data_IF_093490559902
#
_entry.id   IF_093490559902
#
_cell.length_a   1.000
_cell.length_b   1.000
_cell.length_c   1.000
_cell.angle_alpha   90.00
_cell.angle_beta   90.00
_cell.angle_gamma   90.00
#
_symmetry.space_group_name_H-M   'P 1'
#
loop_
_entity.id
_entity.type
_entity.pdbx_description
1 polymer ?
#
# COMPACT_ATOMS: atom_id res chain seq x y z
N UNK A 1 -4.60 -18.18 -11.46
CA UNK A 1 -5.78 -18.36 -10.44
C UNK A 1 -5.52 -18.57 -9.03
N UNK A 2 -6.41 -17.60 -8.36
CA UNK A 2 -5.94 -17.88 -6.77
C UNK A 2 -6.11 -19.04 -6.56
N UNK A 3 -5.38 -19.56 -5.18
CA UNK A 3 -5.67 -21.10 -4.71
C UNK A 3 -6.73 -21.06 -4.13
N UNK A 4 -7.19 -22.26 -4.21
CA UNK A 4 -8.25 -22.51 -3.17
C UNK A 4 -8.06 -22.46 -1.72
N UNK A 5 -8.76 -22.13 -0.83
CA UNK A 5 -8.52 -22.28 0.86
C UNK A 5 -9.11 -23.50 1.40
N UNK A 6 -8.77 -24.46 1.92
CA UNK A 6 -9.29 -25.44 2.99
C UNK A 6 -9.95 -26.22 1.83
N UNK A 7 -9.56 -26.35 0.34
CA UNK A 7 -10.44 -27.08 -0.35
C UNK A 7 -11.75 -26.72 -1.02
N UNK A 8 -11.75 -25.52 0.02
CA UNK A 8 -12.91 -24.04 -0.76
C UNK A 8 -12.85 -23.36 -1.81
N UNK A 9 -13.41 -24.12 -2.91
CA UNK A 9 -14.04 -23.42 -4.08
C UNK A 9 -14.35 -22.21 -4.34
N UNK A 10 -13.59 -20.91 -4.77
CA UNK A 10 -14.10 -19.73 -4.80
C UNK A 10 -14.48 -19.02 -3.46
N UNK A 11 -13.26 -19.06 -2.85
CA UNK A 11 -12.95 -18.38 -1.76
C UNK A 11 -12.51 -17.31 -1.87
N UNK A 12 -12.11 -16.89 -3.32
CA UNK A 12 -11.63 -15.53 -3.87
C UNK A 12 -13.30 -14.43 -3.67
N UNK A 13 -14.61 -15.01 -4.29
CA UNK A 13 -15.67 -14.36 -3.80
C UNK A 13 -16.35 -13.95 -2.61
N UNK A 14 -15.73 -14.26 -1.61
CA UNK A 14 -16.15 -14.02 0.05
C UNK A 14 -15.50 -12.48 0.33
N UNK A 15 -14.23 -11.99 -0.74
CA UNK A 15 -13.28 -10.65 -0.27
C UNK A 15 -13.49 -9.93 -1.68
N UNK A 16 -14.31 -10.19 -2.68
CA UNK A 16 -14.13 -9.95 -4.09
C UNK A 16 -12.92 -9.82 -4.16
N UNK A 17 -11.75 -10.80 -4.05
CA UNK A 17 -10.56 -10.68 -4.94
C UNK A 17 -9.46 -9.47 -4.35
N UNK A 18 -10.06 -8.76 -3.56
CA UNK A 18 -8.87 -7.71 -3.01
C UNK A 18 -7.90 -7.28 -2.79
N UNK A 19 -7.24 -8.54 -2.13
CA UNK A 19 -6.04 -9.13 -2.20
C UNK A 19 -4.57 -9.06 -3.44
N UNK A 20 -5.42 -8.77 -4.64
CA UNK A 20 -4.59 -8.58 -5.62
C UNK A 20 -3.99 -7.53 -5.96
N UNK A 21 -4.46 -6.28 -5.26
CA UNK A 21 -3.64 -4.66 -4.89
C UNK A 21 -2.78 -4.54 -4.13
N UNK A 22 -3.01 -5.27 -2.89
CA UNK A 22 -2.07 -5.75 -1.61
C UNK A 22 -1.08 -6.05 -2.14
N UNK A 23 -0.51 -7.16 -3.18
CA UNK A 23 0.91 -7.48 -3.70
C UNK A 23 1.67 -6.55 -4.52
N UNK A 24 0.77 -5.68 -5.02
CA UNK A 24 1.16 -4.54 -5.65
C UNK A 24 1.41 -3.54 -4.98
N UNK A 25 1.21 -2.85 -3.97
CA UNK A 25 1.56 -2.29 -2.88
C UNK A 25 2.81 -2.08 -1.80
N UNK A 26 2.47 -3.51 -1.80
CA UNK A 26 4.28 -4.39 -0.80
C UNK A 26 4.96 -4.10 -1.97
N UNK A 27 5.01 -4.56 -2.66
CA UNK A 27 6.00 -4.67 -4.22
C UNK A 27 6.78 -3.05 -4.26
N UNK A 28 5.39 -2.40 -4.20
CA UNK A 28 5.81 -0.65 -4.50
C UNK A 28 6.60 -0.43 -3.29
N UNK A 29 6.15 -0.48 -2.04
CA UNK A 29 6.60 -0.17 -0.81
C UNK A 29 8.22 -0.84 -0.42
N UNK A 30 8.52 -2.29 -0.42
CA UNK A 30 9.62 -2.89 -0.85
C UNK A 30 10.43 -2.32 -1.73
N UNK A 31 10.64 -1.60 -3.01
CA UNK A 31 10.99 -0.87 -3.94
C UNK A 31 11.54 0.21 -3.33
N UNK A 32 10.96 1.18 -2.37
CA UNK A 32 10.90 2.51 -2.12
C UNK A 32 12.30 2.63 -1.22
N UNK A 33 13.00 1.48 -0.58
CA UNK A 33 14.32 1.74 -0.01
C UNK A 33 15.31 1.44 -1.13
N UNK A 34 15.05 1.07 -2.48
CA UNK A 34 16.01 0.38 -3.07
C UNK A 34 16.10 2.13 -4.12
N UNK A 35 15.06 2.15 -4.59
CA UNK A 35 14.70 3.46 -5.70
C UNK A 35 15.38 4.49 -4.58
N UNK A 36 15.33 4.51 -3.48
CA UNK A 36 15.64 5.87 -2.97
C UNK A 36 16.57 5.78 -2.27
N UNK A 37 17.62 4.64 -2.66
CA UNK A 37 19.04 4.91 -1.75
C UNK A 37 19.42 5.20 -3.53
N UNK A 38 19.32 4.47 -4.37
CA UNK A 38 19.57 4.61 -5.64
C UNK A 38 19.61 5.52 -6.32
N UNK A 39 18.37 6.41 -6.67
CA UNK A 39 18.06 7.50 -7.21
C UNK A 39 18.03 8.97 -6.94
N UNK A 40 17.70 9.15 -5.28
CA UNK A 40 17.55 9.94 -4.69
C UNK A 40 18.57 9.91 -3.15
N UNK A 41 19.14 9.26 -3.61
CA UNK A 41 20.76 9.22 -2.48
C UNK A 41 20.15 9.51 -1.01
N UNK A 42 19.18 8.79 -0.70
CA UNK A 42 18.39 8.97 1.16
C UNK A 42 19.66 7.70 1.46
N UNK A 43 20.31 8.16 3.07
CA UNK A 43 20.74 7.43 3.45
C UNK A 43 20.09 6.15 4.14
N UNK A 44 19.97 4.85 3.51
CA UNK A 44 19.20 3.47 4.13
C UNK A 44 19.99 2.61 4.73
N UNK A 45 20.34 2.30 5.87
CA UNK A 45 20.87 1.19 6.24
C UNK A 45 20.93 -0.47 5.37
N UNK A 46 22.33 -1.34 5.45
CA UNK A 46 22.09 -2.05 3.99
C UNK A 46 21.37 -3.00 4.87
N UNK A 47 21.06 -3.42 6.08
CA UNK A 47 19.82 -4.18 6.40
C UNK A 47 18.45 -4.13 6.11
N UNK A 48 18.02 -3.21 5.74
CA UNK A 48 16.69 -2.29 5.51
C UNK A 48 16.78 -2.35 3.79
N UNK A 49 18.17 -2.20 2.91
CA UNK A 49 18.23 -2.80 1.93
C UNK A 49 17.89 -3.79 1.12
N UNK A 50 18.49 -4.68 2.14
CA UNK A 50 18.73 -6.59 1.93
C UNK A 50 16.83 -6.90 2.38
N UNK A 51 16.38 -6.70 3.18
CA UNK A 51 15.21 -6.87 3.86
C UNK A 51 14.43 -6.64 2.92
N UNK A 52 14.68 -5.46 2.27
CA UNK A 52 13.25 -4.81 0.87
C UNK A 52 13.59 -5.23 -0.29
N UNK A 53 15.24 -5.45 -0.83
CA UNK A 53 15.42 -6.40 -1.92
C UNK A 53 14.74 -8.09 -1.76
N UNK A 54 14.73 -8.64 -0.75
CA UNK A 54 14.15 -10.20 -0.22
C UNK A 54 12.81 -9.97 -0.57
N UNK A 55 11.99 -9.03 -0.21
CA UNK A 55 10.69 -8.66 0.24
C UNK A 55 10.13 -8.40 -1.66
N UNK A 56 11.07 -7.96 -2.00
CA UNK A 56 11.05 -7.75 -3.44
C UNK A 56 11.10 -8.05 -4.48
N UNK A 57 11.83 -9.25 -4.37
CA UNK A 57 11.71 -10.71 -4.86
C UNK A 57 10.69 -11.86 -4.66
N UNK A 58 10.15 -11.58 -3.55
CA UNK A 58 8.97 -12.41 -3.07
C UNK A 58 7.93 -11.82 -4.08
N UNK A 59 7.41 -10.26 -3.69
CA UNK A 59 6.32 -9.67 -4.56
C UNK A 59 6.37 -10.05 -5.90
N UNK A 60 7.47 -9.90 -6.53
CA UNK A 60 7.43 -9.85 -8.23
C UNK A 60 6.94 -11.35 -8.31
N UNK A 61 7.47 -12.95 -7.61
CA UNK A 61 7.52 -14.17 -7.23
C UNK A 61 5.98 -14.14 -7.29
N UNK A 62 5.17 -13.69 -6.06
CA UNK A 62 4.13 -13.96 -6.12
C UNK A 62 2.51 -13.08 -7.16
N UNK A 63 3.49 -11.71 -7.81
CA UNK A 63 2.55 -11.20 -8.98
C UNK A 63 2.36 -12.24 -10.26
N UNK A 64 3.59 -13.01 -10.10
CA UNK A 64 4.21 -13.71 -11.78
C UNK A 64 2.89 -14.72 -11.71
N UNK A 65 3.07 -15.67 -10.67
CA UNK A 65 2.21 -16.56 -10.39
C UNK A 65 0.91 -16.76 -10.60
N UNK A 66 0.56 -15.65 -9.24
CA UNK A 66 -0.94 -15.35 -9.13
C UNK A 66 -1.88 -14.39 -9.75
N UNK A 67 -0.82 -13.23 -10.11
CA UNK A 67 -1.61 -11.82 -10.95
C UNK A 67 -1.15 -11.42 -12.00
N UNK A 68 -0.53 -12.63 -13.11
CA UNK A 68 0.45 -12.00 -14.56
C UNK A 68 -0.52 -11.06 -15.16
N UNK A 69 -1.83 -11.29 -15.17
CA UNK A 69 -2.88 -10.52 -16.48
C UNK A 69 -2.71 -9.04 -16.07
N UNK A 70 -2.71 -8.27 -16.62
CA UNK A 70 -2.50 -6.22 -17.09
C UNK A 70 -1.38 -6.12 -15.45
N UNK A 71 -0.68 -6.73 -15.18
CA UNK A 71 0.56 -6.51 -14.40
C UNK A 71 1.08 -5.36 -14.71
N UNK A 72 1.41 -4.84 -15.60
CA UNK A 72 1.81 -3.15 -15.80
C UNK A 72 0.69 -2.13 -16.00
N UNK A 73 -0.37 -2.72 -15.89
CA UNK A 73 -1.47 -1.52 -16.12
C UNK A 73 -1.93 -1.39 -14.74
N UNK A 74 -1.78 -2.40 -13.73
CA UNK A 74 -2.04 -2.29 -12.33
C UNK A 74 -1.33 -1.79 -11.31
N UNK A 75 0.36 -1.81 -12.13
CA UNK A 75 1.24 -0.69 -11.59
C UNK A 75 1.24 0.58 -11.85
N UNK A 76 0.60 1.02 -13.03
CA UNK A 76 0.73 2.06 -13.51
C UNK A 76 -0.02 3.39 -12.69
N UNK A 77 -0.83 3.07 -11.43
CA UNK A 77 -1.33 4.30 -10.87
C UNK A 77 -0.11 4.67 -9.87
N UNK A 78 0.64 3.66 -9.57
CA UNK A 78 1.86 4.42 -8.72
C UNK A 78 2.42 5.92 -9.52
N UNK A 79 3.01 5.11 -10.21
CA UNK A 79 3.30 6.28 -11.73
C UNK A 79 3.04 7.82 -11.43
N UNK A 80 1.94 7.15 -11.61
CA UNK A 80 0.83 8.71 -11.53
C UNK A 80 0.68 9.53 -9.60
N UNK A 81 1.02 8.49 -9.12
CA UNK A 81 1.57 8.95 -7.84
C UNK A 81 3.09 9.63 -7.38
N UNK A 82 3.93 9.02 -8.10
CA UNK A 82 5.17 9.71 -8.35
C UNK A 82 5.38 10.89 -9.00
N UNK A 83 4.57 10.71 -10.08
CA UNK A 83 4.63 11.96 -11.06
C UNK A 83 4.07 13.18 -10.24
N UNK A 84 3.32 12.93 -9.43
CA UNK A 84 2.02 13.95 -8.53
C UNK A 84 3.53 14.41 -7.30
N UNK A 85 4.36 13.63 -7.36
CA UNK A 85 5.46 14.22 -6.10
C UNK A 85 6.63 15.59 -6.20
N UNK A 86 6.51 15.44 -7.80
CA UNK A 86 7.24 16.98 -8.60
C UNK A 86 6.72 18.39 -7.97
N UNK A 87 5.61 18.30 -9.17
CA UNK A 87 4.73 19.37 -9.11
C UNK A 87 4.06 19.76 -7.90
N UNK A 88 3.91 19.33 -6.70
CA UNK A 88 3.91 19.78 -5.32
C UNK A 88 5.44 20.12 -4.45
N UNK A 89 6.11 20.18 -4.93
CA UNK A 89 6.83 20.61 -4.25
C UNK A 89 7.92 22.07 -4.96
N UNK A 90 6.55 22.69 -6.21
CA UNK A 90 6.43 24.12 -7.07
C UNK A 90 5.54 25.00 -6.38
N UNK A 91 5.66 25.48 -5.49
CA UNK A 91 4.65 26.57 -5.06
C UNK A 91 3.72 27.41 -6.07
N UNK A 92 4.48 27.94 -7.19
CA UNK A 92 4.16 28.53 -8.38
C UNK A 92 2.76 27.65 -8.93
N UNK A 93 3.09 26.06 -8.69
CA UNK A 93 2.30 25.33 -9.56
C UNK A 93 0.98 24.98 -8.50
N UNK A 94 1.31 24.74 -7.10
CA UNK A 94 0.50 24.55 -6.16
C UNK A 94 -0.52 26.22 -6.74
N UNK A 95 0.37 26.94 -5.96
CA UNK A 95 -0.99 28.25 -6.11
C UNK A 95 -1.87 28.40 -7.06
N UNK A 96 -1.58 27.84 -8.32
CA UNK A 96 -2.25 27.79 -9.58
C UNK A 96 -2.94 26.83 -10.09
N UNK A 97 -3.18 26.05 -9.01
CA UNK A 97 -3.65 24.86 -9.09
C UNK A 97 -4.75 24.51 -8.41
N UNK A 98 -4.52 25.28 -7.32
CA UNK A 98 -5.30 25.35 -6.10
C UNK A 98 -6.28 26.35 -6.35
N UNK A 99 -6.23 26.70 -7.43
CA UNK A 99 -7.36 28.39 -7.58
C UNK A 99 -8.53 27.04 -8.28
N UNK A 100 -9.79 28.02 -7.59
CA UNK A 100 -11.05 27.45 -7.65
C UNK A 100 -11.48 27.29 -9.07
N UNK A 101 -10.99 28.41 -9.99
CA UNK A 101 -11.41 28.26 -11.03
C UNK A 101 -10.88 27.30 -12.19
N UNK A 102 -10.02 26.67 -11.76
CA UNK A 102 -9.54 25.55 -12.05
C UNK A 102 -10.48 23.87 -12.00
N UNK A 103 -11.44 24.07 -11.23
CA UNK A 103 -11.94 23.18 -10.60
C UNK A 103 -13.58 22.67 -11.86
N UNK A 104 -13.75 23.25 -12.72
CA UNK A 104 -15.22 23.29 -13.34
C UNK A 104 -14.36 22.65 -14.75
N UNK A 105 -12.81 22.50 -14.75
CA UNK A 105 -11.89 22.15 -15.82
C UNK A 105 -11.66 20.34 -15.31
N UNK A 106 -11.34 20.48 -14.13
CA UNK A 106 -11.22 19.35 -13.11
C UNK A 106 -12.05 18.01 -13.44
N UNK A 107 -13.66 18.67 -13.00
CA UNK A 107 -14.58 18.18 -12.99
C UNK A 107 -15.11 17.66 -14.33
N UNK A 108 -14.29 18.34 -15.39
CA UNK A 108 -14.88 18.22 -16.97
C UNK A 108 -13.88 17.13 -17.13
N UNK A 109 -13.05 16.85 -16.76
CA UNK A 109 -11.63 15.77 -17.29
C UNK A 109 -12.33 14.48 -16.21
N UNK A 110 -12.64 14.33 -15.09
CA UNK A 110 -13.79 13.37 -14.32
C UNK A 110 -14.47 12.96 -15.30
N UNK A 111 -15.74 13.81 -15.72
CA UNK A 111 -16.49 13.16 -16.66
C UNK A 111 -15.73 12.94 -17.50
N UNK A 112 -14.96 13.29 -18.34
CA UNK A 112 -14.28 12.44 -19.47
C UNK A 112 -13.86 11.48 -19.28
N UNK A 113 -13.19 11.12 -18.16
CA UNK A 113 -12.61 9.50 -17.59
C UNK A 113 -13.94 8.60 -17.61
N UNK A 114 -14.76 8.90 -17.57
CA UNK A 114 -16.49 8.03 -17.30
C UNK A 114 -16.89 8.08 -18.43
N UNK A 115 -16.88 8.58 -19.45
CA UNK A 115 -17.13 8.30 -21.03
C UNK A 115 -17.29 6.76 -21.26
N UNK A 116 -17.72 6.17 -22.64
CA UNK A 116 -17.69 4.91 -22.89
C UNK A 116 -16.00 3.90 -23.17
N UNK A 117 -15.60 3.77 -21.90
CA UNK A 117 -13.82 3.44 -22.10
C UNK A 117 -14.24 1.87 -21.58
N UNK A 118 -13.64 0.41 -22.03
CA UNK A 118 -13.81 -0.53 -21.62
C UNK A 118 -13.05 -0.71 -20.57
N UNK A 119 -12.08 -0.11 -19.82
CA UNK A 119 -11.40 0.26 -19.08
C UNK A 119 -10.94 1.49 -18.52
N UNK A 120 -10.27 1.42 -16.73
CA UNK A 120 -10.22 2.29 -16.23
C UNK A 120 -8.58 3.07 -16.43
N UNK A 121 -8.32 1.56 -17.13
CA UNK A 121 -6.70 1.57 -17.43
C UNK A 121 -6.26 1.93 -18.77
N UNK A 122 -7.53 2.29 -19.87
CA UNK A 122 -7.14 3.15 -21.44
C UNK A 122 -6.64 4.42 -21.02
N UNK A 123 -5.92 4.72 -21.76
CA UNK A 123 -4.30 5.85 -21.99
C UNK A 123 -5.23 7.40 -21.49
N UNK A 124 -6.08 7.53 -21.93
CA UNK A 124 -7.41 8.68 -21.87
C UNK A 124 -7.91 9.01 -20.21
N UNK A 125 -8.64 7.86 -19.95
CA UNK A 125 -8.99 7.99 -18.22
C UNK A 125 -7.68 8.09 -17.34
N UNK A 126 -7.16 7.14 -17.60
CA UNK A 126 -5.59 6.94 -16.90
C UNK A 126 -4.79 8.09 -16.86
N UNK A 127 -4.48 9.12 -17.69
CA UNK A 127 -4.31 10.04 -17.75
C UNK A 127 -5.21 11.28 -17.16
N UNK A 128 -6.03 11.18 -16.78
CA UNK A 128 -7.51 11.73 -16.66
C UNK A 128 -7.37 12.28 -15.53
N UNK A 129 -7.48 10.56 -14.52
CA UNK A 129 -7.56 10.07 -12.92
C UNK A 129 -5.80 10.95 -12.58
N UNK A 130 -4.76 10.67 -13.30
CA UNK A 130 -3.52 10.88 -12.80
C UNK A 130 -3.83 12.62 -12.71
N UNK A 131 -4.26 13.45 -13.55
CA UNK A 131 -3.96 15.22 -13.96
C UNK A 131 -5.27 15.47 -13.09
N UNK A 132 -6.19 14.52 -12.39
CA UNK A 132 -7.18 15.11 -11.21
C UNK A 132 -6.17 14.88 -9.55
N UNK A 133 -5.86 13.97 -9.89
CA UNK A 133 -4.87 13.36 -8.60
C UNK A 133 -3.88 14.30 -8.49
N UNK A 134 -3.02 14.74 -9.16
CA UNK A 134 -1.86 15.58 -9.07
C UNK A 134 -2.46 16.99 -9.23
N UNK A 135 -3.66 17.12 -9.32
CA UNK A 135 -4.54 18.60 -9.17
C UNK A 135 -4.84 18.57 -7.56
N UNK A 136 -5.33 17.87 -6.97
CA UNK A 136 -5.93 17.23 -5.63
C UNK A 136 -4.41 17.34 -4.89
N UNK A 137 -3.32 16.87 -5.38
CA UNK A 137 -1.91 16.45 -4.34
C UNK A 137 -1.40 18.29 -4.29
N UNK A 138 -1.68 19.22 -5.45
CA UNK A 138 -1.24 20.36 -5.45
C UNK A 138 -1.59 21.60 -4.90
N UNK A 139 -3.08 20.84 -3.88
CA UNK A 139 -4.03 21.80 -3.22
C UNK A 139 -5.02 22.08 -3.73
N UNK A 140 -6.44 21.68 -5.02
CA UNK A 140 -6.97 22.05 -5.36
C UNK A 140 -7.84 21.05 -4.86
N UNK A 141 -9.05 21.52 -3.66
CA UNK A 141 -9.96 20.73 -2.78
C UNK A 141 -11.61 20.72 -3.45
N UNK A 142 -11.51 21.10 -4.62
CA UNK A 142 -12.93 21.05 -5.48
C UNK A 142 -14.01 21.82 -4.78
N UNK A 143 -13.99 23.31 -4.40
CA UNK A 143 -14.56 23.91 -3.61
C UNK A 143 -15.06 23.27 -2.38
N UNK A 144 -14.29 23.35 -1.32
CA UNK A 144 -13.98 22.71 -0.15
C UNK A 144 -14.69 21.32 -0.04
N UNK A 145 -15.26 20.61 -0.66
CA UNK A 145 -16.14 19.13 -0.81
C UNK A 145 -14.75 18.08 -0.33
N UNK A 146 -13.21 18.07 -0.72
CA UNK A 146 -12.22 16.97 -0.27
C UNK A 146 -11.92 17.91 0.97
N UNK A 147 -12.32 18.85 1.72
CA UNK A 147 -11.17 19.43 3.22
C UNK A 147 -12.68 19.14 4.31
N UNK A 148 -14.01 18.71 3.75
CA UNK A 148 -14.86 18.48 4.94
C UNK A 148 -14.71 17.18 5.77
N UNK A 149 -15.03 18.00 7.12
CA UNK A 149 -14.70 16.34 8.06
C UNK A 149 -15.34 15.36 7.83
N UNK A 150 -16.18 14.94 6.80
CA UNK A 150 -17.17 13.66 6.15
C UNK A 150 -16.27 12.91 5.68
N UNK A 151 -15.78 13.96 4.52
CA UNK A 151 -15.21 13.46 3.61
C UNK A 151 -13.35 13.35 3.81
N UNK A 152 -12.81 13.39 5.26
CA UNK A 152 -11.41 13.19 5.27
C UNK A 152 -11.78 12.02 6.05
N UNK A 153 -13.23 11.61 7.09
CA UNK A 153 -12.97 10.85 7.72
C UNK A 153 -13.36 9.38 6.84
N UNK A 154 -13.93 9.84 5.79
CA UNK A 154 -14.25 8.98 4.85
C UNK A 154 -12.89 8.06 3.69
N UNK A 155 -12.48 8.92 3.72
CA UNK A 155 -10.95 8.72 3.20
C UNK A 155 -9.98 8.16 4.54
N UNK A 156 -9.52 8.63 5.60
CA UNK A 156 -9.58 7.17 6.54
C UNK A 156 -9.58 6.15 6.95
N UNK A 157 -11.12 5.69 6.77
CA UNK A 157 -11.56 4.34 7.02
C UNK A 157 -11.75 3.92 5.49
N UNK A 158 -11.19 4.40 4.55
CA UNK A 158 -11.15 3.91 3.31
C UNK A 158 -10.93 2.38 2.97
N UNK A 159 -9.63 2.46 3.45
CA UNK A 159 -8.79 0.65 3.41
C UNK A 159 -9.67 -0.05 4.55
N UNK A 160 -10.27 0.18 5.76
CA UNK A 160 -11.25 -0.71 6.10
C UNK A 160 -12.18 -1.07 5.32
N UNK A 161 -13.30 0.16 4.55
CA UNK A 161 -14.15 -0.43 3.38
C UNK A 161 -13.62 -1.34 2.65
N UNK A 162 -12.44 -0.52 2.03
CA UNK A 162 -11.89 -2.10 0.70
C UNK A 162 -11.80 -3.15 1.09
N UNK A 163 -11.53 -3.39 2.28
CA UNK A 163 -11.12 -5.29 2.92
C UNK A 163 -12.46 -5.51 3.41
N UNK A 164 -13.38 -5.03 4.04
CA UNK A 164 -14.80 -5.54 4.84
C UNK A 164 -15.80 -5.31 3.98
N UNK A 165 -15.80 -4.94 2.57
CA UNK A 165 -17.17 -4.70 2.04
C UNK A 165 -17.34 -6.21 1.34
N UNK A 166 -16.67 -6.62 0.46
CA UNK A 166 -16.74 -8.13 -0.22
C UNK A 166 -17.82 -8.98 1.31
N UNK A 167 -16.77 -8.79 2.47
CA UNK A 167 -17.51 -10.05 3.28
C UNK A 167 -18.52 -9.36 3.60
N UNK A 168 -19.16 -8.10 3.92
CA UNK A 168 -20.58 -7.96 4.50
C UNK A 168 -21.44 -8.22 3.34
N UNK A 169 -21.18 -7.49 2.07
CA UNK A 169 -22.32 -8.39 1.08
C UNK A 169 -22.23 -9.49 0.63
N UNK A 170 -21.38 -10.18 0.99
CA UNK A 170 -21.25 -11.70 0.58
C UNK A 170 -22.24 -12.56 1.83
N UNK A 171 -21.62 -12.17 2.90
CA UNK A 171 -22.62 -12.75 4.32
C UNK A 171 -24.61 -12.26 4.14
N UNK A 172 -24.67 -10.51 3.67
CA UNK A 172 -26.14 -10.01 3.70
C UNK A 172 -26.67 -11.06 2.92
N UNK A 173 -26.39 -11.26 1.37
CA UNK A 173 -26.56 -11.66 0.28
C UNK A 173 -26.95 -13.55 0.46
N UNK A 174 -25.73 -14.16 1.36
CA UNK A 174 -25.90 -15.48 1.12
C UNK A 174 -26.50 -15.86 2.57
N UNK A 175 -26.17 -15.27 3.57
CA UNK A 175 -27.41 -15.53 4.54
C UNK A 175 -27.89 -15.08 5.20
N UNK A 176 -28.20 -13.90 4.84
CA UNK A 176 -29.64 -12.96 5.69
C UNK A 176 -30.33 -13.15 4.93
N UNK A 177 -30.55 -12.60 3.28
CA UNK A 177 -31.51 -12.55 2.62
C UNK A 177 -31.76 -14.32 1.79
N UNK A 178 -30.79 -14.90 1.98
CA UNK A 178 -30.54 -16.43 1.22
C UNK A 178 -30.37 -15.93 -0.32
N UNK A 179 -29.41 -17.01 -0.87
CA UNK A 179 -29.08 -16.62 -2.22
C UNK A 179 -30.34 -16.84 -3.26
N UNK A 180 -31.16 -17.77 -2.64
CA UNK A 180 -32.40 -17.82 -4.07
C UNK A 180 -33.25 -16.76 -3.71
N UNK A 181 -33.35 -15.80 -2.75
CA UNK A 181 -34.17 -14.74 -2.57
C UNK A 181 -33.55 -13.95 -3.36
N UNK A 182 -32.39 -13.47 -3.19
CA UNK A 182 -31.56 -12.36 -3.42
C UNK A 182 -31.29 -12.08 -5.26
N UNK A 183 -31.52 -13.31 -5.86
CA UNK A 183 -31.46 -13.40 -7.29
C UNK A 183 -33.19 -13.27 -7.84
N UNK A 184 -33.63 -12.62 -7.00
CA UNK A 184 -35.00 -12.80 -7.21
C UNK A 184 -35.91 -10.78 -6.72
N UNK A 185 -34.41 -10.28 -6.34
CA UNK A 185 -34.69 -8.97 -5.46
C UNK A 185 -35.07 -8.05 -6.87
N UNK A 186 -36.59 -7.16 -6.82
CA UNK A 186 -36.64 -6.16 -7.58
C UNK A 186 -35.68 -4.92 -7.55
N UNK A 187 -35.02 -4.15 -8.75
CA UNK A 187 -33.76 -3.34 -9.03
C UNK A 187 -33.86 -2.28 -7.66
N UNK A 188 -35.12 -2.37 -7.41
CA UNK A 188 -35.33 -0.85 -6.20
C UNK A 188 -35.18 -1.70 -4.63
N UNK A 189 -35.97 -2.84 -4.41
CA UNK A 189 -35.11 -3.72 -2.86
C UNK A 189 -33.67 -3.82 -3.61
N UNK A 190 -33.17 -3.82 -4.04
CA UNK A 190 -31.62 -4.46 -4.11
C UNK A 190 -31.03 -3.35 -3.97
N UNK A 191 -31.35 -2.54 -4.50
CA UNK A 191 -30.54 -1.30 -4.06
C UNK A 191 -30.72 -0.29 -2.85
N UNK A 192 -32.01 -0.84 -2.02
CA UNK A 192 -32.13 -0.34 -0.46
C UNK A 192 -31.49 -1.55 0.77
N UNK A 193 -31.13 -2.80 -0.14
CA UNK A 193 -30.13 -3.64 0.48
C UNK A 193 -28.82 -3.11 0.53
N UNK A 194 -28.39 -2.56 -0.55
CA UNK A 194 -26.90 -1.94 -0.44
C UNK A 194 -26.85 -1.16 0.13
N UNK A 195 -27.84 0.05 -0.03
CA UNK A 195 -27.68 1.29 0.99
C UNK A 195 -27.67 0.86 2.38
N UNK A 196 -28.26 -0.41 3.17
CA UNK A 196 -28.64 -0.40 4.34
C UNK A 196 -26.92 -0.88 3.90
N UNK A 197 -26.56 -1.98 3.64
CA UNK A 197 -25.36 -2.50 3.97
C UNK A 197 -24.09 -1.57 3.80
N UNK A 198 -24.15 -0.33 2.84
CA UNK A 198 -23.10 1.13 3.01
C UNK A 198 -23.50 1.51 4.61
N UNK A 199 -24.79 2.19 5.29
CA UNK A 199 -24.78 2.68 6.71
C UNK A 199 -23.91 1.62 7.84
N UNK A 200 -24.29 0.46 7.08
CA UNK A 200 -23.65 -0.71 8.62
C UNK A 200 -22.20 -1.18 7.95
N UNK A 201 -21.74 -0.87 6.95
CA UNK A 201 -20.02 -0.89 6.94
C UNK A 201 -19.81 0.69 6.86
N UNK A 202 -19.95 1.48 6.96
CA UNK A 202 -19.59 2.84 7.42
C UNK A 202 -19.89 2.78 9.07
N UNK A 203 -20.15 2.33 9.79
CA UNK A 203 -20.62 1.90 10.89
C UNK A 203 -19.56 0.87 11.42
N UNK A 204 -19.64 -0.42 11.26
CA UNK A 204 -18.18 -1.11 11.48
C UNK A 204 -17.04 -0.48 11.36
N UNK A 205 -16.73 0.09 10.37
CA UNK A 205 -15.53 0.59 9.72
C UNK A 205 -14.87 1.63 10.70
N UNK A 206 -16.20 2.51 10.69
CA UNK A 206 -15.77 3.35 12.01
C UNK A 206 -15.15 2.94 13.19
N UNK A 207 -15.83 2.28 13.57
CA UNK A 207 -15.56 1.40 14.99
C UNK A 207 -14.62 0.54 14.90
N UNK A 208 -14.03 -0.08 13.92
CA UNK A 208 -12.37 -0.78 13.76
C UNK A 208 -11.52 0.58 13.46
N UNK A 209 -11.41 1.56 12.98
CA UNK A 209 -10.28 2.28 13.21
C UNK A 209 -10.44 3.44 14.21
N UNK A 210 -11.84 3.64 15.35
CA UNK A 210 -11.15 4.23 16.18
C UNK A 210 -10.61 3.54 17.00
N UNK A 211 -10.88 1.72 17.30
CA UNK A 211 -10.91 1.22 18.55
C UNK A 211 -9.40 0.31 17.76
N UNK A 212 -9.22 -0.05 16.67
CA UNK A 212 -7.78 -0.67 16.24
C UNK A 212 -7.52 -0.24 15.63
N UNK A 213 -7.47 0.31 14.35
CA UNK A 213 -6.10 1.25 13.55
C UNK A 213 -5.50 2.02 14.11
N UNK A 214 -5.99 3.00 14.56
CA UNK A 214 -5.87 4.40 15.66
C UNK A 214 -4.99 3.96 16.45
N UNK A 215 -4.70 3.29 17.39
CA UNK A 215 -3.96 2.93 17.95
C UNK A 215 -3.07 2.20 18.20
N UNK A 216 -2.83 1.26 16.79
CA UNK A 216 -1.69 0.91 16.79
C UNK A 216 -1.09 2.12 15.46
N UNK A 217 -1.51 2.20 14.38
CA UNK A 217 -0.62 3.62 13.86
C UNK A 217 -0.28 4.65 14.62
N UNK A 218 -0.76 5.12 15.88
CA UNK A 218 0.07 5.88 16.68
C UNK A 218 0.69 4.98 17.71
N UNK A 219 1.13 3.84 17.69
CA UNK A 219 2.17 2.92 18.24
C UNK A 219 3.27 2.39 17.44
N UNK A 220 3.22 2.90 15.98
CA UNK A 220 4.67 2.29 14.97
C UNK A 220 5.62 2.70 15.32
N UNK A 221 5.90 4.30 15.92
CA UNK A 221 7.42 4.57 15.83
C UNK A 221 7.86 4.62 16.89
N UNK A 222 6.95 3.71 17.82
CA UNK A 222 7.66 2.76 19.60
C UNK A 222 8.09 1.45 19.05
N UNK A 223 7.41 1.29 18.36
CA UNK A 223 8.15 -0.54 18.02
C UNK A 223 8.91 -0.58 16.99
N UNK A 224 9.13 0.55 15.90
CA UNK A 224 9.80 0.41 15.05
C UNK A 224 11.63 1.40 15.97
N UNK A 225 11.29 1.62 17.00
CA UNK A 225 12.41 1.91 17.94
C UNK A 225 12.56 0.68 18.33
N UNK A 226 11.64 0.06 18.87
CA UNK A 226 11.95 -0.94 19.47
C UNK A 226 13.16 -2.32 18.61
N UNK A 227 12.66 -2.15 17.96
CA UNK A 227 12.90 -3.52 16.54
C UNK A 227 14.49 -3.12 16.10
N UNK A 228 14.69 -1.70 15.86
CA UNK A 228 16.11 -1.10 15.12
C UNK A 228 16.98 -1.34 16.37
N UNK A 229 16.31 -1.51 17.76
CA UNK A 229 17.37 -1.37 18.83
C UNK A 229 17.60 -2.92 18.91
N UNK A 230 16.97 -3.38 18.89
CA UNK A 230 16.91 -5.10 19.24
C UNK A 230 17.74 -5.78 17.83
N UNK A 231 17.82 -5.05 16.50
CA UNK A 231 18.41 -5.50 15.65
C UNK A 231 19.99 -5.33 15.81
N UNK A 232 20.10 -3.85 16.23
CA UNK A 232 21.52 -3.07 16.94
C UNK A 232 22.23 -4.00 17.57
N UNK A 233 21.37 -4.20 18.80
CA UNK A 233 21.95 -5.04 19.89
C UNK A 233 22.91 -6.48 19.62
N UNK A 234 21.78 -7.00 18.22
CA UNK A 234 22.45 -8.71 17.59
C UNK A 234 23.25 -8.19 16.77
N UNK A 235 23.66 -7.38 16.27
CA UNK A 235 24.62 -7.32 15.38
C UNK A 235 25.78 -6.55 15.37
N UNK A 236 25.97 -5.96 17.00
CA UNK A 236 26.95 -5.75 17.78
C UNK A 236 27.92 -7.42 17.70
N UNK A 237 29.19 -7.24 17.06
CA UNK A 237 29.54 -8.24 17.22
C UNK A 237 29.74 -9.12 18.91
N UNK A 238 29.85 -10.09 18.99
CA UNK A 238 29.89 -10.57 20.12
C UNK A 238 31.06 -10.28 20.78
N UNK A 239 31.18 -9.74 21.90
CA UNK A 239 32.64 -9.41 22.36
C UNK A 239 33.33 -10.61 22.81
N UNK A 240 33.24 -12.08 22.64
CA UNK A 240 33.44 -13.10 22.17
C UNK A 240 34.22 -13.33 21.35
N UNK A 241 33.78 -12.94 20.14
CA UNK A 241 34.16 -13.13 19.03
C UNK A 241 35.54 -12.06 18.17
N UNK A 242 35.35 -11.40 18.80
CA UNK A 242 36.84 -10.11 19.01
C UNK A 242 37.68 -10.76 19.76
N UNK A 243 37.35 -10.95 20.75
CA UNK A 243 38.56 -11.91 21.76
C UNK A 243 39.43 -12.75 21.36
N UNK A 244 37.92 -13.52 20.58
CA UNK A 244 38.83 -14.88 20.40
C UNK A 244 39.81 -14.57 18.50
N UNK A 245 39.09 -13.54 17.89
CA UNK A 245 39.99 -13.35 16.72
C UNK A 245 41.38 -12.75 17.27
N UNK A 246 41.95 -12.08 18.33
CA UNK A 246 42.34 -11.16 18.90
C UNK A 246 43.87 -12.32 19.72
N UNK A 247 43.21 -13.31 20.17
CA UNK A 247 43.70 -14.30 20.62
C UNK A 247 44.53 -15.18 19.51
N UNK A 248 43.60 -15.66 18.22
CA UNK A 248 44.05 -16.30 17.20
C UNK A 248 45.24 -15.87 16.98
N UNK A 249 45.12 -14.15 16.61
CA UNK A 249 45.76 -13.78 15.74
C UNK A 249 46.97 -13.21 16.59
N UNK A 250 47.12 -13.24 18.09
CA UNK A 250 48.49 -13.17 19.01
C UNK A 250 49.28 -14.81 18.61
N UNK A 251 48.54 -15.74 18.90
CA UNK A 251 48.99 -16.50 18.75
C UNK A 251 49.73 -17.34 17.58
N UNK A 252 49.14 -16.45 16.54
CA UNK A 252 50.06 -16.72 14.91
C UNK A 252 50.87 -15.95 15.43
N UNK A 253 51.33 -14.71 15.20
CA UNK A 253 52.07 -13.76 15.66
C UNK A 253 53.45 -14.27 16.43
N UNK A 254 52.88 -15.14 17.99
CA UNK A 254 54.02 -15.88 18.54
C UNK A 254 54.75 -16.40 17.93
N UNK A 255 54.15 -17.35 16.58
CA UNK A 255 54.85 -19.06 16.22
C UNK A 255 55.51 -18.49 15.26
N UNK A 256 55.05 -17.01 14.71
CA UNK A 256 55.83 -16.76 13.36
C UNK A 256 56.95 -15.73 13.81
N UNK A 257 57.11 -15.35 14.91
CA UNK A 257 58.19 -14.50 15.87
C UNK A 257 59.23 -15.81 16.17
N UNK A 258 58.66 -16.81 16.81
CA UNK A 258 59.73 -17.83 17.56
C UNK A 258 59.91 -18.80 16.02
N UNK A 259 59.75 -18.91 14.78
CA UNK A 259 60.25 -19.35 13.87
C UNK A 259 61.19 -18.69 12.98
N UNK A 260 61.00 -17.08 13.24
CA UNK A 260 62.31 -15.82 12.57
C UNK A 260 63.63 -16.43 13.39
N UNK A 261 63.87 -16.37 14.86
CA UNK A 261 64.27 -15.87 15.97
C UNK A 261 64.92 -18.02 15.69
N UNK A 262 64.83 -19.07 15.16
CA UNK A 262 65.77 -19.86 14.75
C UNK A 262 66.16 -20.13 13.52
N UNK A 263 66.26 -19.28 13.07
CA UNK A 263 67.39 -19.06 11.41
C UNK A 263 68.32 -17.93 11.76
#
# INVERSE_FOLDING_TARGET
MEPDVNVLKGTKYLIVGVQWSLAFEWLFYCSLAVIGSLFFRIKTSITTILLTSLGLVVFVLIIHEYYPILAWEKMSPFLGGIAAAFPTRNQRVGNFVANPWLTPALAALLYLSLLNYSTVFSPVPYLCICLIFIAIACGNDFFGILTLKASRLLGQISYSIYLLRGLLLYTTFQFIIHGATAEKLSPLSYWCVISGCCAVLILITCQTYYFIERPLLNRTDIVTKQVRDFIAKRMQPSALATKEAAVIANSVLHHTAEQEAAK
#
